data_IF_703786189780
#
_entry.id   IF_703786189780
#
_cell.length_a   1.000
_cell.length_b   1.000
_cell.length_c   1.000
_cell.angle_alpha   90.00
_cell.angle_beta   90.00
_cell.angle_gamma   90.00
#
_symmetry.space_group_name_H-M   'P 1'
#
loop_
_entity.id
_entity.type
_entity.pdbx_description
1 polymer ?
#
# COMPACT_ATOMS: atom_id res chain seq x y z
N UNK A 1 34.12 28.28 40.94
CA UNK A 1 33.34 27.57 41.18
C UNK A 1 31.61 27.27 40.62
N UNK A 2 31.75 28.26 39.51
CA UNK A 2 30.16 28.24 39.20
C UNK A 2 30.46 27.60 37.78
N UNK A 3 31.44 27.16 36.74
CA UNK A 3 31.29 26.65 35.44
C UNK A 3 31.00 25.53 35.73
N UNK A 4 31.54 25.00 36.72
CA UNK A 4 31.47 23.07 37.09
C UNK A 4 29.58 22.40 37.04
N UNK A 5 28.82 23.69 38.02
CA UNK A 5 27.41 23.42 38.29
C UNK A 5 26.32 23.51 36.58
N UNK A 6 26.84 24.61 35.47
CA UNK A 6 26.23 24.58 34.52
C UNK A 6 26.51 23.20 33.63
N UNK A 7 27.76 22.49 33.75
CA UNK A 7 28.38 21.47 33.12
C UNK A 7 27.88 20.34 33.27
N UNK A 8 27.21 20.38 34.61
CA UNK A 8 26.01 18.89 35.34
C UNK A 8 24.83 19.06 34.92
N UNK A 9 24.41 20.17 35.02
CA UNK A 9 23.05 20.62 34.50
C UNK A 9 22.50 20.22 33.15
N UNK A 10 23.03 20.65 32.27
CA UNK A 10 22.77 20.90 30.74
C UNK A 10 22.59 19.07 30.69
N UNK A 11 23.49 18.34 30.89
CA UNK A 11 23.18 16.96 30.30
C UNK A 11 22.02 15.84 31.18
N UNK A 12 21.67 16.93 32.43
CA UNK A 12 20.74 16.45 33.00
C UNK A 12 19.25 16.53 32.74
N UNK A 13 19.37 18.35 32.47
CA UNK A 13 17.99 18.28 31.83
C UNK A 13 17.86 17.71 30.47
N UNK A 14 18.48 17.72 29.58
CA UNK A 14 18.17 17.24 28.37
C UNK A 14 17.81 15.74 28.34
N UNK A 15 18.94 14.98 29.30
CA UNK A 15 18.04 13.15 29.56
C UNK A 15 16.95 13.41 30.48
N UNK A 16 15.89 14.23 30.92
CA UNK A 16 14.98 14.30 31.55
C UNK A 16 13.95 15.27 30.53
N UNK A 17 14.43 15.56 29.28
CA UNK A 17 13.35 16.11 28.34
C UNK A 17 13.45 14.73 27.19
N UNK A 18 14.13 14.18 26.89
CA UNK A 18 14.03 13.18 26.09
C UNK A 18 13.61 12.17 26.71
N UNK A 19 13.32 11.69 27.98
CA UNK A 19 12.61 10.29 28.84
C UNK A 19 11.16 10.73 28.95
N UNK A 20 11.57 12.20 29.13
CA UNK A 20 9.74 12.80 29.02
C UNK A 20 9.01 12.90 27.92
N UNK A 21 9.36 13.19 26.77
CA UNK A 21 9.36 12.76 25.34
C UNK A 21 9.08 11.33 25.16
N UNK A 22 9.81 10.33 25.63
CA UNK A 22 9.50 9.05 25.17
C UNK A 22 8.59 8.55 25.66
N UNK A 23 8.68 8.99 26.93
CA UNK A 23 7.11 8.48 27.94
C UNK A 23 6.17 8.83 27.35
N UNK A 24 5.81 9.91 26.52
CA UNK A 24 4.58 10.48 26.37
C UNK A 24 4.23 10.37 24.81
N UNK A 25 5.33 9.67 23.66
CA UNK A 25 5.51 8.79 22.71
C UNK A 25 4.83 7.51 23.28
N UNK A 26 4.90 6.75 24.29
CA UNK A 26 4.63 5.46 24.41
C UNK A 26 3.35 5.10 25.22
N UNK A 27 2.73 6.67 25.65
CA UNK A 27 1.01 6.44 26.02
C UNK A 27 0.42 7.04 25.02
N UNK A 28 0.78 7.26 24.27
CA UNK A 28 0.01 7.97 23.23
C UNK A 28 0.20 6.67 21.88
N UNK A 29 1.37 5.94 21.99
CA UNK A 29 0.86 4.31 20.98
C UNK A 29 0.01 3.74 21.70
N UNK A 30 0.32 3.28 23.03
CA UNK A 30 -0.49 2.59 23.89
C UNK A 30 -2.73 2.78 23.82
N UNK A 31 -2.75 3.88 23.72
CA UNK A 31 -4.07 5.07 23.58
C UNK A 31 -4.12 4.61 22.26
N UNK A 32 -4.02 5.12 21.26
CA UNK A 32 -4.21 4.90 19.61
C UNK A 32 -4.66 2.89 19.94
N UNK A 33 -3.73 2.16 20.41
CA UNK A 33 -3.79 0.62 19.94
C UNK A 33 -5.02 0.30 20.71
N UNK A 34 -5.11 0.72 22.17
CA UNK A 34 -6.46 0.49 22.90
C UNK A 34 -7.89 0.87 22.38
N UNK A 35 -7.94 2.15 21.55
CA UNK A 35 -8.64 2.70 20.65
C UNK A 35 -8.93 1.52 18.91
N UNK A 36 -8.22 1.27 18.38
CA UNK A 36 -8.32 0.64 17.24
C UNK A 36 -8.70 -1.17 17.51
N UNK A 37 -8.30 -1.56 19.27
CA UNK A 37 -8.98 -2.80 19.52
C UNK A 37 -10.57 -2.28 20.06
N UNK A 38 -10.70 -1.42 20.12
CA UNK A 38 -12.46 -0.96 20.23
C UNK A 38 -12.99 -0.48 19.06
N UNK A 39 -12.56 -0.01 17.93
CA UNK A 39 -12.88 0.79 16.31
C UNK A 39 -12.55 -0.01 15.52
N UNK A 40 -11.72 -1.13 15.57
CA UNK A 40 -11.08 -1.28 14.08
C UNK A 40 -11.75 -3.30 14.01
N UNK A 41 -11.79 -3.63 12.73
CA UNK A 41 -11.92 -5.25 12.91
C UNK A 41 -11.03 -5.71 11.72
N UNK A 42 -9.91 -6.81 12.36
CA UNK A 42 -9.40 -7.13 11.86
C UNK A 42 -9.87 -8.92 11.41
N UNK A 43 -9.71 -8.95 10.14
CA UNK A 43 -10.36 -10.23 9.47
C UNK A 43 -9.10 -11.01 8.43
N UNK A 44 -9.03 -12.28 8.80
CA UNK A 44 -8.30 -13.08 7.72
C UNK A 44 -9.20 -13.90 6.69
N UNK A 45 -8.12 -13.43 5.44
CA UNK A 45 -9.36 -13.78 3.89
C UNK A 45 -8.19 -14.41 3.14
N UNK A 46 -8.88 -15.66 2.21
CA UNK A 46 -8.07 -15.88 1.76
C UNK A 46 -8.14 -16.49 0.10
N UNK A 47 -7.14 -16.50 -1.03
CA UNK A 47 -8.29 -17.43 -2.15
C UNK A 47 -8.21 -18.39 -2.15
N UNK A 48 -8.69 -19.27 -2.44
CA UNK A 48 -9.02 -20.98 -2.50
C UNK A 48 -9.83 -21.09 -3.67
N UNK A 49 -9.18 -21.98 -4.55
CA UNK A 49 -9.52 -22.10 -5.66
C UNK A 49 -10.82 -23.14 -5.78
N UNK A 50 -11.47 -22.66 -7.11
CA UNK A 50 -12.96 -22.92 -7.47
C UNK A 50 -13.04 -24.34 -6.98
N UNK A 51 -14.04 -24.82 -6.89
CA UNK A 51 -14.22 -26.42 -6.68
C UNK A 51 -13.41 -27.26 -6.18
N UNK A 52 -13.18 -26.58 -4.89
CA UNK A 52 -12.63 -27.28 -3.46
C UNK A 52 -13.15 -26.85 -2.38
N UNK A 53 -13.44 -28.03 -1.90
CA UNK A 53 -14.39 -28.24 -0.49
C UNK A 53 -13.97 -29.01 0.50
N UNK A 54 -13.56 -28.51 1.43
CA UNK A 54 -13.46 -28.40 2.88
C UNK A 54 -14.25 -28.96 3.76
N UNK A 55 -14.42 -30.57 4.13
CA UNK A 55 -15.38 -30.85 4.96
C UNK A 55 -15.48 -30.15 6.26
N UNK A 56 -16.46 -30.02 7.41
CA UNK A 56 -16.39 -29.61 8.42
C UNK A 56 -15.65 -28.44 8.69
N UNK A 57 -15.33 -27.41 7.66
CA UNK A 57 -14.46 -26.29 7.77
C UNK A 57 -15.35 -24.86 7.44
N UNK A 58 -15.50 -23.77 8.35
CA UNK A 58 -15.93 -22.66 7.60
C UNK A 58 -14.98 -21.43 7.57
N UNK A 59 -14.89 -20.68 5.90
CA UNK A 59 -14.00 -20.60 5.66
C UNK A 59 -13.82 -19.05 5.29
N UNK A 60 -12.77 -18.60 5.40
CA UNK A 60 -12.92 -17.04 5.48
C UNK A 60 -12.93 -16.24 4.07
N UNK A 61 -14.01 -15.10 4.17
CA UNK A 61 -14.48 -14.99 3.14
C UNK A 61 -12.38 -14.52 2.12
N UNK A 62 -13.10 -14.43 0.53
CA UNK A 62 -12.10 -14.09 -0.20
C UNK A 62 -11.25 -13.20 -0.26
N UNK A 63 -10.07 -13.00 -0.64
CA UNK A 63 -9.53 -12.31 -1.03
C UNK A 63 -10.61 -10.86 -1.85
N UNK A 64 -10.92 -11.99 -3.29
CA UNK A 64 -11.30 -11.39 -4.29
C UNK A 64 -12.98 -10.38 -3.49
N UNK A 65 -13.55 -11.27 -2.47
CA UNK A 65 -14.51 -10.56 -1.50
C UNK A 65 -13.58 -9.35 -0.71
N UNK A 66 -13.08 -9.22 -0.32
CA UNK A 66 -12.03 -8.40 0.48
C UNK A 66 -11.92 -7.05 -0.04
N UNK A 67 -10.76 -7.51 -2.08
CA UNK A 67 -10.79 -6.02 -2.76
C UNK A 67 -12.00 -5.53 -3.03
N UNK A 68 -12.98 -5.93 -3.44
CA UNK A 68 -14.39 -5.91 -4.05
C UNK A 68 -14.64 -4.86 -2.75
N UNK A 69 -15.03 -5.29 -1.27
CA UNK A 69 -15.47 -4.72 -0.29
C UNK A 69 -14.63 -3.00 -0.16
N UNK A 70 -13.39 -2.67 0.00
CA UNK A 70 -12.53 -1.83 -0.48
C UNK A 70 -12.75 -0.89 -1.23
N UNK A 71 -13.09 -1.56 -2.05
CA UNK A 71 -13.11 -0.76 -3.55
C UNK A 71 -14.72 -0.02 -3.55
N UNK A 72 -15.67 -0.72 -3.32
CA UNK A 72 -17.19 -0.01 -3.09
C UNK A 72 -16.84 0.54 -2.12
N UNK A 73 -15.98 0.79 -0.91
CA UNK A 73 -16.34 1.39 0.34
C UNK A 73 -15.30 2.73 0.68
N UNK A 74 -14.24 3.08 -0.76
CA UNK A 74 -13.57 4.15 -0.82
C UNK A 74 -14.82 4.98 -1.26
N UNK A 75 -14.39 6.56 -1.06
CA UNK A 75 -15.43 7.33 -1.10
C UNK A 75 -14.62 8.57 -1.74
N UNK A 76 -13.87 8.38 -1.56
CA UNK A 76 -12.66 9.98 -1.50
C UNK A 76 -11.04 9.55 -2.09
N UNK A 77 -10.27 9.00 -2.00
CA UNK A 77 -8.95 8.40 -1.68
C UNK A 77 -9.01 6.48 -1.91
N UNK A 78 -8.47 5.93 -3.02
CA UNK A 78 -7.96 4.55 -2.34
C UNK A 78 -6.41 4.15 -2.81
N UNK A 79 -5.54 4.18 -1.30
CA UNK A 79 -4.02 4.31 -1.91
C UNK A 79 -4.02 2.61 -1.72
N UNK A 80 -2.88 2.34 -2.85
CA UNK A 80 -2.39 1.04 -2.94
C UNK A 80 -1.05 0.72 -2.99
N UNK A 81 -0.87 -0.65 -2.27
CA UNK A 81 0.62 -0.30 -2.05
C UNK A 81 1.00 -1.94 -2.22
N UNK A 82 1.54 -2.27 -3.58
CA UNK A 82 1.57 -3.36 -4.42
C UNK A 82 2.81 -4.20 -4.80
N UNK A 83 3.52 -5.17 -4.25
CA UNK A 83 4.64 -5.24 -5.23
C UNK A 83 5.05 -5.34 -6.90
N UNK A 84 3.40 -5.62 -7.51
CA UNK A 84 3.31 -5.96 -8.84
C UNK A 84 1.79 -5.51 -8.68
N UNK A 85 1.50 -4.57 -10.07
CA UNK A 85 0.14 -5.58 -10.72
C UNK A 85 -0.12 -6.73 -11.84
N UNK A 86 -1.16 -7.55 -11.42
CA UNK A 86 -1.23 -8.72 -12.08
C UNK A 86 -2.58 -9.20 -12.49
N UNK A 87 -3.67 -8.03 -12.80
CA UNK A 87 -5.22 -8.21 -12.14
C UNK A 87 -5.39 -8.69 -13.62
N UNK A 88 -5.27 -8.44 -14.97
CA UNK A 88 -6.01 -9.27 -16.21
C UNK A 88 -5.18 -10.17 -16.20
N UNK A 89 -5.83 -11.36 -16.63
CA UNK A 89 -5.69 -11.80 -17.70
C UNK A 89 -4.54 -12.04 -18.77
N UNK A 90 -4.59 -11.25 -19.87
CA UNK A 90 -4.30 -10.81 -21.18
C UNK A 90 -2.46 -10.30 -20.57
N UNK A 91 -2.76 -10.24 -19.45
CA UNK A 91 -1.03 -9.68 -19.08
C UNK A 91 -0.06 -10.62 -18.63
N UNK A 92 -0.94 -11.43 -17.64
CA UNK A 92 -0.14 -12.43 -17.15
C UNK A 92 -0.04 -13.98 -18.36
N UNK A 93 -1.40 -14.11 -18.63
CA UNK A 93 -1.55 -15.42 -19.22
C UNK A 93 -1.34 -15.45 -20.86
N UNK A 94 -1.80 -14.03 -21.27
CA UNK A 94 -1.32 -13.71 -22.87
C UNK A 94 -3.06 -13.83 -23.24
N UNK A 95 -4.11 -14.08 -22.59
CA UNK A 95 -5.72 -13.56 -23.05
C UNK A 95 -6.24 -13.51 -21.92
N UNK A 96 -7.27 -13.42 -21.88
CA UNK A 96 -9.06 -13.58 -21.01
C UNK A 96 -9.15 -15.19 -20.84
N UNK A 97 -9.16 -15.18 -19.80
CA UNK A 97 -9.33 -17.03 -19.06
C UNK A 97 -10.56 -16.48 -18.20
N UNK A 98 -11.23 -17.82 -17.38
CA UNK A 98 -11.95 -17.92 -16.47
C UNK A 98 -11.11 -18.12 -15.00
N UNK A 99 -9.91 -18.48 -15.47
CA UNK A 99 -8.97 -18.37 -14.57
C UNK A 99 -8.52 -16.90 -13.53
N UNK A 100 -8.38 -16.21 -14.57
CA UNK A 100 -8.23 -14.95 -13.93
C UNK A 100 -9.30 -14.22 -13.84
N UNK A 101 -10.94 -14.26 -13.86
CA UNK A 101 -11.78 -13.62 -13.88
C UNK A 101 -11.98 -12.81 -13.01
N UNK A 102 -11.35 -13.08 -11.98
CA UNK A 102 -11.54 -12.53 -10.37
C UNK A 102 -10.86 -11.31 -10.54
N UNK A 103 -9.54 -11.43 -11.02
CA UNK A 103 -8.59 -10.30 -11.24
C UNK A 103 -9.44 -9.49 -12.19
N UNK A 104 -9.80 -9.88 -13.29
CA UNK A 104 -9.95 -8.91 -14.00
C UNK A 104 -11.28 -8.11 -13.75
N UNK A 105 -11.94 -9.17 -12.86
CA UNK A 105 -13.55 -8.09 -12.60
C UNK A 105 -12.98 -6.74 -11.23
N UNK A 106 -11.66 -7.61 -10.93
CA UNK A 106 -11.42 -5.94 -9.42
C UNK A 106 -10.10 -5.26 -10.25
N UNK A 107 -10.24 -5.23 -11.25
CA UNK A 107 -9.74 -4.01 -12.37
C UNK A 107 -10.89 -3.30 -12.81
N UNK A 108 -11.74 -4.04 -13.54
CA UNK A 108 -12.78 -3.24 -14.04
C UNK A 108 -13.29 -2.52 -12.96
N UNK A 109 -13.31 -2.75 -12.04
CA UNK A 109 -14.29 -1.89 -10.54
C UNK A 109 -12.82 -0.51 -9.92
N UNK A 110 -11.74 -1.17 -9.91
CA UNK A 110 -10.43 0.21 -10.02
C UNK A 110 -10.60 1.33 -11.03
N UNK A 111 -10.95 0.51 -12.54
CA UNK A 111 -10.99 1.89 -13.15
C UNK A 111 -11.87 2.69 -13.30
N UNK A 112 -13.45 1.75 -12.90
CA UNK A 112 -14.83 2.18 -13.01
C UNK A 112 -14.74 3.59 -11.63
N UNK A 113 -14.12 3.12 -11.00
CA UNK A 113 -14.40 4.37 -9.52
C UNK A 113 -13.59 5.09 -9.64
N UNK A 114 -12.15 4.95 -10.16
CA UNK A 114 -11.25 5.92 -10.72
C UNK A 114 -11.79 6.70 -11.30
N UNK A 115 -12.31 6.29 -13.13
CA UNK A 115 -13.09 7.52 -13.84
C UNK A 115 -14.12 8.10 -13.44
N UNK A 116 -15.60 7.04 -13.20
CA UNK A 116 -16.53 7.23 -13.15
C UNK A 116 -17.13 7.77 -11.52
N UNK A 117 -16.40 6.60 -10.50
CA UNK A 117 -16.63 7.41 -9.47
C UNK A 117 -15.88 8.32 -8.39
N UNK A 118 -15.09 9.09 -9.18
CA UNK A 118 -14.50 10.45 -8.99
C UNK A 118 -13.68 10.08 -7.61
N UNK A 119 -12.90 8.67 -7.10
CA UNK A 119 -12.33 8.32 -6.03
C UNK A 119 -10.53 8.19 -6.96
N UNK A 120 -9.58 8.92 -5.77
CA UNK A 120 -8.42 9.26 -6.32
C UNK A 120 -7.93 7.54 -6.09
N UNK A 121 -7.62 7.12 -7.11
CA UNK A 121 -6.63 6.28 -6.99
C UNK A 121 -5.02 6.44 -6.81
N UNK A 122 -4.39 6.03 -5.66
CA UNK A 122 -2.99 6.01 -6.11
C UNK A 122 -2.48 5.02 -5.68
N UNK A 123 -1.18 4.49 -6.63
CA UNK A 123 -1.37 3.23 -6.37
C UNK A 123 0.53 3.23 -6.21
N UNK A 124 1.39 2.35 -5.78
CA UNK A 124 2.45 2.14 -5.62
C UNK A 124 3.40 0.92 -6.17
N UNK A 125 3.73 0.49 -6.87
CA UNK A 125 4.59 -0.62 -7.45
C UNK A 125 6.09 -0.97 -7.52
N UNK A 126 6.38 -1.89 -7.39
CA UNK A 126 8.13 -1.74 -7.36
C UNK A 126 8.59 -1.92 -8.80
N UNK A 127 9.70 -1.00 -9.34
CA UNK A 127 10.03 -0.69 -10.50
C UNK A 127 11.78 -0.93 -10.58
N UNK A 128 12.23 -1.68 -11.86
CA UNK A 128 11.43 -2.05 -12.48
C UNK A 128 11.09 -3.52 -12.37
N UNK A 129 9.64 -3.36 -13.30
CA UNK A 129 9.05 -4.66 -13.33
C UNK A 129 10.09 -6.15 -13.31
N UNK A 130 9.74 -7.33 -12.59
CA UNK A 130 10.74 -8.27 -12.75
C UNK A 130 10.38 -9.58 -13.91
N UNK A 131 8.77 -9.36 -14.23
CA UNK A 131 8.12 -10.01 -15.33
C UNK A 131 7.79 -9.41 -16.37
N UNK A 132 7.40 -10.22 -17.31
CA UNK A 132 6.22 -9.46 -18.33
C UNK A 132 4.94 -9.68 -18.25
N UNK A 133 4.82 -8.67 -18.17
CA UNK A 133 3.35 -8.46 -17.71
C UNK A 133 3.26 -7.51 -16.31
N UNK A 134 4.01 -8.09 -15.50
CA UNK A 134 4.28 -6.54 -14.68
C UNK A 134 4.10 -5.37 -14.61
N UNK A 135 2.98 -5.00 -13.78
CA UNK A 135 2.76 -3.61 -13.35
C UNK A 135 1.76 -2.58 -14.73
N UNK A 136 1.56 -3.91 -15.73
CA UNK A 136 0.95 -3.29 -17.20
C UNK A 136 -0.31 -3.17 -16.50
N UNK A 137 -1.01 -3.71 -16.04
CA UNK A 137 -2.85 -2.86 -15.17
C UNK A 137 -2.36 -1.38 -14.26
N UNK A 138 -1.13 -1.36 -14.05
CA UNK A 138 -1.18 -0.19 -13.15
C UNK A 138 -0.89 1.01 -14.44
N UNK A 139 0.19 1.10 -15.34
CA UNK A 139 0.48 1.66 -16.21
C UNK A 139 -0.81 2.01 -17.08
N UNK A 140 -1.94 1.22 -17.44
CA UNK A 140 -3.13 1.39 -18.16
C UNK A 140 -3.63 2.50 -17.17
N UNK A 141 -4.07 1.58 -15.56
CA UNK A 141 -5.11 2.90 -14.78
C UNK A 141 -4.46 4.25 -14.85
N UNK A 142 -2.85 4.42 -14.86
CA UNK A 142 -2.11 5.59 -14.88
C UNK A 142 -2.67 6.35 -16.41
N UNK A 143 -2.72 5.83 -17.57
CA UNK A 143 -3.19 6.36 -18.72
C UNK A 143 -4.62 6.97 -18.59
N UNK A 144 -5.65 5.96 -18.03
CA UNK A 144 -7.05 6.76 -18.23
C UNK A 144 -6.63 7.78 -16.85
N UNK A 145 -6.15 8.15 -16.28
CA UNK A 145 -5.95 9.12 -15.37
C UNK A 145 -5.98 9.16 -14.11
N UNK A 146 -5.46 7.78 -13.94
CA UNK A 146 -5.65 7.91 -11.97
C UNK A 146 -4.56 7.87 -12.00
N UNK A 147 -4.22 8.27 -10.53
CA UNK A 147 -2.98 9.35 -9.72
C UNK A 147 -1.79 7.68 -9.70
N UNK A 148 -0.69 7.93 -10.36
CA UNK A 148 0.59 6.42 -9.85
C UNK A 148 1.87 6.66 -9.58
N UNK A 149 2.15 6.64 -8.65
CA UNK A 149 3.61 6.79 -8.28
C UNK A 149 4.18 5.47 -8.08
N UNK A 150 5.11 5.57 -9.34
CA UNK A 150 6.28 4.02 -9.63
C UNK A 150 7.19 4.36 -8.47
N UNK A 151 7.85 3.00 -7.48
CA UNK A 151 8.34 2.96 -6.74
C UNK A 151 9.62 2.90 -7.35
N UNK A 152 10.52 3.30 -7.44
CA UNK A 152 12.06 3.33 -8.04
C UNK A 152 13.34 2.16 -7.06
N UNK A 153 12.71 1.12 -6.78
CA UNK A 153 13.93 0.41 -5.74
C UNK A 153 15.37 1.14 -6.39
N UNK A 154 15.73 2.00 -5.87
CA UNK A 154 16.97 2.06 -6.52
C UNK A 154 18.27 1.02 -5.90
N UNK A 155 18.27 0.22 -6.60
CA UNK A 155 19.95 -0.81 -6.71
C UNK A 155 20.73 0.31 -6.94
N UNK A 156 21.86 0.82 -6.34
CA UNK A 156 23.27 1.46 -6.03
C UNK A 156 23.99 1.59 -7.46
N UNK A 157 23.18 1.18 -8.70
CA UNK A 157 23.91 0.54 -9.91
C UNK A 157 23.71 1.65 -10.99
N UNK A 158 22.42 1.95 -11.38
CA UNK A 158 22.41 2.33 -12.13
C UNK A 158 21.79 3.80 -12.40
N UNK A 159 22.68 4.48 -13.41
CA UNK A 159 21.87 6.14 -13.48
C UNK A 159 20.94 5.80 -14.48
N UNK A 160 20.00 6.65 -13.69
CA UNK A 160 18.74 7.36 -14.28
C UNK A 160 18.74 8.35 -15.53
N UNK A 161 18.30 7.19 -16.84
CA UNK A 161 18.60 8.35 -18.06
C UNK A 161 16.63 9.07 -17.86
N UNK A 162 17.41 10.39 -17.68
CA UNK A 162 15.87 11.15 -17.39
C UNK A 162 15.41 11.54 -18.34
N UNK A 163 15.37 11.01 -19.65
CA UNK A 163 15.04 11.52 -21.62
C UNK A 163 13.65 11.43 -21.55
N UNK A 164 13.42 10.44 -21.07
CA UNK A 164 11.87 9.88 -20.99
C UNK A 164 11.15 9.71 -20.11
N UNK A 165 11.19 10.00 -18.84
CA UNK A 165 10.47 10.01 -18.07
C UNK A 165 9.55 10.36 -16.66
N UNK A 166 8.23 10.31 -16.68
CA UNK A 166 7.66 11.13 -15.58
C UNK A 166 7.95 9.94 -14.15
N UNK A 167 9.21 9.97 -13.71
CA UNK A 167 8.66 8.97 -12.73
C UNK A 167 9.72 9.94 -11.20
N UNK A 168 8.89 10.09 -10.07
CA UNK A 168 8.89 11.00 -9.17
C UNK A 168 10.27 10.64 -8.39
N UNK A 169 11.32 10.82 -7.70
CA UNK A 169 12.47 11.10 -7.13
C UNK A 169 12.03 10.15 -5.74
N UNK A 170 13.07 9.38 -5.26
CA UNK A 170 12.31 8.64 -3.71
C UNK A 170 12.59 9.79 -2.75
N UNK A 171 12.92 11.22 -3.35
CA UNK A 171 12.37 12.33 -2.33
C UNK A 171 11.11 12.69 -1.87
N UNK A 172 10.52 12.73 -2.86
CA UNK A 172 8.38 12.79 -3.02
C UNK A 172 7.85 12.10 -1.97
N UNK A 173 8.40 11.08 -1.39
CA UNK A 173 8.03 10.11 -0.52
C UNK A 173 8.02 10.43 1.03
N UNK A 174 7.14 11.77 1.08
CA UNK A 174 6.74 12.20 2.57
C UNK A 174 5.77 11.64 2.93
N UNK A 175 5.79 10.69 4.23
CA UNK A 175 4.83 9.59 4.94
C UNK A 175 4.19 10.88 5.80
#
# INVERSE_FOLDING_TARGET
>A
MSSILFSLLLPLTAAYFLSASLVTTSNLNASREAECYRTCSIRVVESIPDNITFQNATLPPSTFYAWNRLIDSARKELHIAAYKSSLQGKHVLGYRSELSRQGDLVYDSLLHIGTAGKVNIKMVENYPPKDKGDNSDGIILQNNGLSFIVLVIINNSLPLNTNNSHYTKKEDLVY
#
